data_IF_326979017525
#
_entry.id   IF_326979017525
#
_cell.length_a   1.000
_cell.length_b   1.000
_cell.length_c   1.000
_cell.angle_alpha   90.00
_cell.angle_beta   90.00
_cell.angle_gamma   90.00
#
_symmetry.space_group_name_H-M   'P 1'
#
loop_
_entity.id
_entity.type
_entity.pdbx_description
1 polymer ?
#
# COMPACT_ATOMS: atom_id res chain seq x y z
N UNK A 1 -45.57 -25.27 47.41
CA UNK A 1 -46.11 -23.89 46.82
C UNK A 1 -44.60 -23.06 47.17
N UNK A 2 -43.98 -23.08 45.93
CA UNK A 2 -43.91 -22.04 44.99
C UNK A 2 -43.19 -21.05 45.20
N UNK A 3 -42.06 -20.50 44.21
CA UNK A 3 -42.07 -20.35 42.76
C UNK A 3 -40.32 -20.39 42.94
N UNK A 4 -39.94 -21.10 41.93
CA UNK A 4 -38.89 -20.84 40.83
C UNK A 4 -38.40 -19.28 40.19
N UNK A 5 -37.36 -18.53 40.17
CA UNK A 5 -37.34 -17.79 39.79
C UNK A 5 -35.82 -18.19 39.00
N UNK A 6 -36.18 -18.46 37.38
CA UNK A 6 -35.12 -18.06 36.69
C UNK A 6 -34.46 -16.53 36.45
N UNK A 7 -33.40 -16.63 36.63
CA UNK A 7 -32.26 -15.23 36.11
C UNK A 7 -31.96 -15.81 34.52
N UNK A 8 -32.27 -15.06 34.14
CA UNK A 8 -31.98 -14.96 32.41
C UNK A 8 -30.30 -14.90 32.50
N UNK A 9 -30.14 -16.32 31.65
CA UNK A 9 -28.75 -16.07 31.01
C UNK A 9 -28.24 -14.68 29.84
N UNK A 10 -27.58 -13.64 30.75
CA UNK A 10 -27.41 -12.74 29.47
C UNK A 10 -26.53 -12.88 28.86
N UNK A 11 -26.40 -13.04 27.27
CA UNK A 11 -26.16 -13.36 26.39
C UNK A 11 -24.68 -12.47 26.45
N UNK A 12 -23.73 -12.95 27.03
CA UNK A 12 -21.67 -12.87 26.61
C UNK A 12 -22.09 -12.54 25.22
N UNK A 13 -22.24 -11.11 24.55
CA UNK A 13 -21.71 -11.04 22.96
C UNK A 13 -20.26 -10.59 23.06
N UNK A 14 -19.75 -12.30 22.41
CA UNK A 14 -18.32 -12.02 22.36
C UNK A 14 -17.55 -11.06 22.05
N UNK A 15 -16.21 -10.65 22.20
CA UNK A 15 -15.77 -9.47 20.90
C UNK A 15 -14.81 -10.18 20.26
N UNK A 16 -15.49 -11.53 19.98
CA UNK A 16 -14.78 -12.15 18.41
C UNK A 16 -15.55 -12.04 17.53
N UNK A 17 -17.04 -11.38 17.32
CA UNK A 17 -18.10 -11.36 16.34
C UNK A 17 -18.01 -10.29 15.74
N UNK A 18 -17.77 -9.06 16.60
CA UNK A 18 -17.73 -7.75 16.18
C UNK A 18 -16.40 -7.33 15.35
N UNK A 19 -15.19 -8.50 15.67
CA UNK A 19 -14.01 -8.13 15.03
C UNK A 19 -13.99 -9.08 13.30
N UNK A 20 -14.96 -9.85 13.70
CA UNK A 20 -15.12 -10.82 12.02
C UNK A 20 -15.41 -10.08 10.90
N UNK A 21 -16.49 -9.39 11.58
CA UNK A 21 -16.93 -8.28 10.59
C UNK A 21 -16.70 -6.97 9.45
N UNK A 22 -15.70 -6.44 10.72
CA UNK A 22 -14.82 -5.56 10.12
C UNK A 22 -13.94 -6.06 9.65
N UNK A 23 -13.27 -6.98 9.74
CA UNK A 23 -12.09 -7.67 8.94
C UNK A 23 -12.73 -7.87 7.31
N UNK A 24 -14.02 -8.63 7.06
CA UNK A 24 -14.79 -8.52 6.43
C UNK A 24 -14.61 -7.67 5.22
N UNK A 25 -15.54 -6.46 6.36
CA UNK A 25 -15.63 -5.32 5.32
C UNK A 25 -14.35 -4.32 4.84
N UNK A 26 -13.23 -4.65 5.77
CA UNK A 26 -11.28 -3.96 5.68
C UNK A 26 -11.11 -4.63 3.89
N UNK A 27 -11.54 -6.05 4.06
CA UNK A 27 -11.41 -7.23 2.87
C UNK A 27 -11.85 -6.34 2.01
N UNK A 28 -13.25 -6.34 1.97
CA UNK A 28 -14.39 -5.71 0.78
C UNK A 28 -13.45 -4.67 0.17
N UNK A 29 -13.04 -2.98 0.99
CA UNK A 29 -13.06 -2.22 0.88
C UNK A 29 -11.42 -2.03 0.07
N UNK A 30 -10.97 -3.25 0.29
CA UNK A 30 -8.91 -3.30 -0.13
C UNK A 30 -9.92 -3.43 -2.04
N UNK A 31 -10.56 -4.94 -1.71
CA UNK A 31 -10.64 -5.43 -3.37
C UNK A 31 -11.22 -4.32 -4.24
N UNK A 32 -12.18 -3.26 -3.73
CA UNK A 32 -12.76 -2.36 -4.42
C UNK A 32 -11.80 -1.59 -4.79
N UNK A 33 -10.65 -1.02 -3.39
CA UNK A 33 -9.26 -0.21 -4.29
C UNK A 33 -8.03 -0.95 -5.23
N UNK A 34 -8.19 -2.15 -4.96
CA UNK A 34 -7.71 -3.09 -6.11
C UNK A 34 -8.06 -2.97 -7.53
N UNK A 35 -9.25 -2.63 -7.50
CA UNK A 35 -9.99 -2.48 -8.59
C UNK A 35 -9.43 -1.53 -8.96
N UNK A 36 -9.93 -0.23 -8.47
CA UNK A 36 -9.35 0.95 -9.19
C UNK A 36 -7.78 0.73 -9.37
N UNK A 37 -7.02 0.32 -8.66
CA UNK A 37 -5.54 0.38 -9.29
C UNK A 37 -5.48 -0.55 -10.17
N UNK A 38 -6.15 -1.58 -10.33
CA UNK A 38 -6.24 -2.18 -12.08
C UNK A 38 -6.69 -1.53 -13.12
N UNK A 39 -7.35 -0.76 -13.23
CA UNK A 39 -8.20 0.46 -13.66
C UNK A 39 -6.69 1.48 -14.01
N UNK A 40 -6.36 2.18 -13.27
CA UNK A 40 -5.22 2.81 -13.65
C UNK A 40 -4.18 2.49 -14.43
N UNK A 41 -3.67 0.86 -13.82
CA UNK A 41 -2.59 0.35 -14.51
C UNK A 41 -2.59 0.08 -15.78
N UNK A 42 -4.20 -0.33 -15.92
CA UNK A 42 -4.40 -0.68 -17.60
C UNK A 42 -4.41 0.49 -18.32
N UNK A 43 -5.11 1.60 -17.62
CA UNK A 43 -5.20 3.52 -18.83
C UNK A 43 -3.43 3.94 -18.66
N UNK A 44 -2.69 3.88 -17.40
CA UNK A 44 -1.44 4.55 -17.37
C UNK A 44 -0.70 3.47 -18.54
N UNK A 45 -0.75 2.03 -18.74
CA UNK A 45 -0.31 0.98 -19.61
C UNK A 45 -0.27 1.21 -21.04
N UNK A 46 -1.38 1.53 -21.47
CA UNK A 46 -1.97 2.17 -22.45
C UNK A 46 -1.37 3.65 -23.02
N UNK A 47 -1.37 4.35 -21.87
CA UNK A 47 -0.71 5.93 -22.36
C UNK A 47 0.80 5.69 -22.62
N UNK A 48 1.48 4.69 -22.02
CA UNK A 48 3.11 4.61 -22.22
C UNK A 48 3.27 3.79 -23.61
N UNK A 49 2.23 2.79 -23.57
CA UNK A 49 2.39 2.41 -25.38
C UNK A 49 2.27 3.21 -26.21
N UNK A 50 1.28 4.34 -26.20
CA UNK A 50 1.38 5.51 -26.80
C UNK A 50 2.61 6.30 -26.68
N UNK A 51 2.79 6.85 -25.94
CA UNK A 51 4.13 7.19 -25.97
C UNK A 51 5.24 6.91 -26.21
N UNK A 52 5.47 5.33 -26.45
CA UNK A 52 6.65 4.97 -27.08
C UNK A 52 6.32 4.85 -28.62
N UNK A 53 5.42 5.14 -28.87
CA UNK A 53 4.95 4.65 -30.87
C UNK A 53 5.05 5.97 -30.93
N UNK A 54 4.96 7.15 -30.49
CA UNK A 54 4.61 8.80 -30.68
C UNK A 54 6.00 9.52 -30.66
N UNK A 55 7.30 9.88 -31.88
CA UNK A 55 7.99 10.50 -31.34
C UNK A 55 8.24 11.60 -30.63
N UNK A 56 7.16 12.24 -30.66
CA UNK A 56 6.63 13.50 -29.64
C UNK A 56 6.80 13.41 -28.11
N UNK A 57 5.96 12.17 -27.70
CA UNK A 57 6.08 11.69 -26.34
C UNK A 57 7.24 10.79 -26.11
N UNK A 58 8.09 10.39 -26.76
CA UNK A 58 9.27 9.61 -26.25
C UNK A 58 10.57 10.18 -25.38
N UNK A 59 10.48 9.82 -24.50
CA UNK A 59 11.07 10.41 -23.72
C UNK A 59 11.04 12.20 -23.02
N UNK A 60 9.72 12.23 -23.17
CA UNK A 60 9.22 13.45 -22.48
C UNK A 60 8.84 13.14 -21.03
N UNK A 61 8.72 14.17 -20.14
CA UNK A 61 8.43 14.08 -19.23
C UNK A 61 6.69 13.80 -18.97
N UNK A 62 6.25 13.37 -19.55
CA UNK A 62 4.66 13.07 -20.23
C UNK A 62 4.78 10.83 -19.57
N UNK A 63 5.70 10.63 -20.21
CA UNK A 63 6.47 9.41 -20.31
C UNK A 63 7.02 9.31 -19.30
N UNK A 64 7.65 9.65 -18.70
CA UNK A 64 8.34 9.74 -17.24
C UNK A 64 7.18 9.55 -16.03
N UNK A 65 6.31 10.89 -15.86
CA UNK A 65 5.22 10.84 -14.79
C UNK A 65 3.90 9.43 -14.75
N UNK A 66 3.93 9.03 -16.46
CA UNK A 66 3.19 7.63 -16.51
C UNK A 66 3.70 6.22 -15.96
N UNK A 67 5.70 6.50 -16.18
CA UNK A 67 5.92 5.49 -15.83
C UNK A 67 5.68 5.17 -14.19
N UNK A 68 6.06 6.60 -13.76
CA UNK A 68 6.37 6.29 -12.27
C UNK A 68 4.54 6.40 -11.36
N UNK A 69 3.46 6.74 -12.53
CA UNK A 69 2.04 6.51 -11.98
C UNK A 69 1.72 5.04 -12.10
N UNK A 70 2.43 4.09 -13.01
CA UNK A 70 2.31 2.80 -12.99
C UNK A 70 3.24 2.10 -11.92
N UNK A 71 4.53 2.49 -11.86
CA UNK A 71 5.22 1.91 -10.25
C UNK A 71 4.14 1.90 -9.38
N UNK A 72 3.72 3.12 -8.75
CA UNK A 72 3.18 3.59 -7.56
C UNK A 72 1.66 2.73 -7.61
N UNK A 73 1.10 2.33 -8.63
CA UNK A 73 -0.53 2.02 -8.71
C UNK A 73 0.20 0.42 -8.62
N UNK A 74 1.09 0.02 -9.20
CA UNK A 74 1.57 -1.72 -9.41
C UNK A 74 1.79 -2.16 -7.75
N UNK A 75 2.77 -1.28 -6.97
CA UNK A 75 3.19 -1.40 -5.97
C UNK A 75 1.96 -1.14 -4.67
N UNK A 76 1.06 -0.02 -5.03
CA UNK A 76 -0.40 0.04 -4.61
C UNK A 76 -1.13 -1.46 -3.80
N UNK A 77 -1.56 -2.25 -5.53
CA UNK A 77 -2.17 -3.17 -5.85
C UNK A 77 -1.51 -4.00 -4.87
N UNK A 78 -0.04 -4.41 -4.86
CA UNK A 78 0.65 -6.01 -4.27
C UNK A 78 0.58 -5.50 -2.62
N UNK A 79 0.79 -4.31 -2.42
CA UNK A 79 0.64 -3.97 -0.46
C UNK A 79 -1.18 -4.14 0.01
N UNK A 80 -2.08 -4.03 -0.82
CA UNK A 80 -3.26 -4.51 -0.81
C UNK A 80 -3.28 -5.59 -0.68
N UNK A 81 -3.12 -6.70 -2.01
CA UNK A 81 -3.03 -7.98 -2.00
C UNK A 81 -2.09 -8.53 -0.68
N UNK A 82 -1.39 -8.23 -0.55
CA UNK A 82 -0.47 -8.79 0.55
C UNK A 82 -1.67 -9.02 2.18
N UNK A 83 -1.69 -7.36 2.33
CA UNK A 83 -2.69 -7.48 3.23
C UNK A 83 -3.84 -8.12 3.52
N UNK A 84 -4.42 -8.10 2.36
CA UNK A 84 -5.42 -8.92 1.89
C UNK A 84 -5.29 -10.76 2.50
N UNK A 85 -4.55 -10.97 2.11
CA UNK A 85 -3.92 -12.38 2.25
C UNK A 85 -3.45 -12.71 3.76
N UNK A 86 -2.97 -11.17 4.11
CA UNK A 86 -2.46 -11.10 5.92
C UNK A 86 -4.01 -11.04 6.83
N UNK A 87 -4.52 -10.74 6.66
CA UNK A 87 -6.58 -10.70 7.15
C UNK A 87 -6.83 -11.70 6.98
N UNK A 88 -6.69 -12.22 6.13
CA UNK A 88 -7.47 -13.78 5.78
C UNK A 88 -6.77 -14.90 6.33
N UNK A 89 -5.66 -14.77 6.46
CA UNK A 89 -4.25 -15.81 7.47
C UNK A 89 -4.79 -15.50 9.08
N UNK A 90 -4.12 -14.28 8.91
CA UNK A 90 -4.03 -13.73 10.95
C UNK A 90 -5.85 -13.53 11.29
N UNK A 91 -6.54 -13.18 10.95
CA UNK A 91 -7.79 -13.25 11.21
C UNK A 91 -7.81 -12.15 12.02
N UNK A 92 -6.86 -10.98 12.23
CA UNK A 92 -7.19 -10.52 13.36
C UNK A 92 -6.54 -8.49 12.61
N UNK A 93 -7.58 -7.66 12.52
CA UNK A 93 -7.06 -6.26 11.97
C UNK A 93 -5.87 -5.67 12.04
N UNK A 94 -5.24 -5.78 12.74
CA UNK A 94 -4.13 -5.30 12.83
C UNK A 94 -2.45 -6.72 13.29
N UNK A 95 -1.43 -6.59 12.43
CA UNK A 95 -0.83 -7.41 12.42
C UNK A 95 0.08 -7.39 13.88
N UNK A 96 0.22 -8.36 14.27
CA UNK A 96 0.85 -8.58 15.64
C UNK A 96 2.60 -9.25 15.72
N UNK A 97 3.71 -8.81 15.48
CA UNK A 97 4.87 -9.74 15.34
C UNK A 97 4.59 -10.27 16.68
N UNK A 98 5.56 -11.50 16.15
CA UNK A 98 5.67 -12.52 16.86
C UNK A 98 6.67 -11.91 18.61
N UNK A 99 7.24 -10.64 18.33
CA UNK A 99 7.78 -9.88 19.17
C UNK A 99 6.76 -8.80 20.55
N UNK A 100 5.54 -8.68 19.91
CA UNK A 100 4.96 -7.96 20.23
C UNK A 100 3.33 -8.55 21.09
N UNK A 101 3.28 -9.90 20.93
CA UNK A 101 2.54 -10.66 21.28
C UNK A 101 1.94 -10.55 22.87
N UNK A 102 3.20 -9.40 23.78
CA UNK A 102 2.81 -10.28 25.54
C UNK A 102 3.89 -8.34 25.81
N UNK A 103 3.63 -7.66 24.74
CA UNK A 103 4.14 -6.26 24.73
C UNK A 103 3.00 -4.92 24.79
N UNK A 104 2.79 -4.09 25.81
CA UNK A 104 1.31 -3.13 25.52
C UNK A 104 1.65 -2.34 24.50
N UNK A 105 0.50 -2.15 23.76
CA UNK A 105 0.10 -1.65 22.42
C UNK A 105 0.53 0.15 22.65
N UNK A 106 2.06 0.61 22.83
CA UNK A 106 2.14 1.92 22.62
C UNK A 106 1.95 2.44 21.08
N UNK A 107 1.42 3.94 21.17
CA UNK A 107 1.37 4.61 20.20
C UNK A 107 2.39 5.60 20.03
N UNK A 108 2.86 5.39 18.80
CA UNK A 108 4.40 6.54 18.39
C UNK A 108 4.37 6.86 17.35
N UNK A 109 4.43 8.39 17.28
CA UNK A 109 4.77 9.18 15.56
C UNK A 109 6.47 8.86 14.91
N UNK A 110 6.39 8.35 14.25
CA UNK A 110 7.73 8.01 13.23
C UNK A 110 7.45 9.45 12.19
N UNK A 111 8.67 10.27 12.41
CA UNK A 111 8.90 11.30 11.29
C UNK A 111 10.41 10.93 10.52
N UNK A 112 10.29 10.34 9.15
CA UNK A 112 11.39 10.18 8.66
C UNK A 112 11.51 11.63 7.71
N UNK A 113 12.50 12.27 7.58
CA UNK A 113 12.81 13.38 7.30
C UNK A 113 14.47 13.37 6.42
N UNK A 114 14.72 14.41 5.87
CA UNK A 114 15.82 14.78 5.30
C UNK A 114 16.71 13.54 4.61
N UNK A 115 16.07 12.87 3.53
CA UNK A 115 15.84 11.87 2.67
C UNK A 115 16.90 12.39 1.56
N UNK A 116 18.04 12.11 1.39
CA UNK A 116 19.69 12.12 0.60
C UNK A 116 19.94 11.43 -0.38
N UNK A 117 20.15 11.58 -1.67
CA UNK A 117 20.69 10.57 -2.10
C UNK A 117 21.43 10.37 -2.97
N UNK A 118 23.38 10.59 -2.28
CA UNK A 118 24.01 11.38 -2.57
C UNK A 118 24.45 10.59 -4.09
N UNK A 119 25.24 11.30 -5.28
CA UNK A 119 25.70 10.84 -6.22
C UNK A 119 27.14 10.63 -6.57
N UNK A 120 27.48 9.80 -7.55
CA UNK A 120 29.15 9.80 -7.69
C UNK A 120 29.38 10.78 -8.50
N UNK A 121 30.57 11.97 -8.41
CA UNK A 121 30.86 12.65 -8.96
C UNK A 121 31.05 12.61 -9.91
N UNK A 122 31.37 11.14 -10.71
CA UNK A 122 31.82 10.72 -11.59
C UNK A 122 30.44 10.46 -12.75
N UNK A 123 29.74 9.93 -12.13
CA UNK A 123 27.91 9.90 -12.66
C UNK A 123 27.53 11.54 -13.24
N UNK A 124 27.73 12.17 -12.10
CA UNK A 124 27.30 13.67 -12.20
C UNK A 124 28.14 14.48 -13.46
N UNK A 125 29.48 14.08 -13.22
CA UNK A 125 30.37 14.81 -14.64
C UNK A 125 29.60 14.10 -16.21
N UNK A 126 29.60 12.89 -16.35
CA UNK A 126 29.45 12.25 -17.18
C UNK A 126 27.83 12.40 -17.91
N UNK A 127 26.88 12.90 -16.93
CA UNK A 127 25.95 13.88 -17.04
C UNK A 127 25.54 14.79 -17.96
N UNK A 128 26.44 15.55 -17.21
CA UNK A 128 26.67 17.33 -17.49
C UNK A 128 27.44 16.99 -18.67
N UNK A 129 28.40 16.07 -19.42
CA UNK A 129 28.81 15.91 -20.73
C UNK A 129 28.14 15.44 -21.50
N UNK A 130 26.82 14.78 -21.31
CA UNK A 130 25.60 13.99 -22.18
C UNK A 130 24.67 15.10 -22.38
N UNK A 131 24.74 16.19 -22.18
CA UNK A 131 23.48 17.29 -22.57
C UNK A 131 22.50 17.99 -21.64
N UNK A 132 22.92 16.71 -20.32
CA UNK A 132 21.78 16.96 -19.02
C UNK A 132 20.58 16.46 -19.92
N UNK A 133 20.53 15.44 -20.10
CA UNK A 133 18.97 14.65 -19.88
C UNK A 133 19.29 13.58 -18.82
N UNK A 134 18.96 13.71 -17.37
CA UNK A 134 18.71 13.23 -16.30
C UNK A 134 18.13 12.00 -16.21
N UNK A 135 18.44 11.37 -14.89
CA UNK A 135 17.66 10.14 -14.62
C UNK A 135 17.07 10.97 -13.40
N UNK A 136 15.82 9.87 -13.76
CA UNK A 136 14.62 10.23 -12.84
C UNK A 136 14.67 9.60 -11.51
N UNK A 137 14.95 9.70 -9.79
CA UNK A 137 15.22 8.71 -8.80
C UNK A 137 13.62 9.01 -8.21
N UNK A 138 12.86 8.34 -7.59
CA UNK A 138 11.93 8.10 -6.61
C UNK A 138 12.27 7.02 -5.77
N UNK A 139 11.85 7.59 -4.24
CA UNK A 139 12.01 6.99 -3.45
C UNK A 139 10.45 6.69 -2.64
N UNK A 140 10.02 5.61 -2.25
CA UNK A 140 8.85 4.63 -1.93
C UNK A 140 8.87 4.09 -0.56
N UNK A 141 8.77 5.00 0.50
CA UNK A 141 8.27 3.98 1.40
C UNK A 141 6.80 2.52 1.67
N UNK A 142 7.05 1.19 1.25
CA UNK A 142 5.76 0.75 2.21
C UNK A 142 5.68 0.31 2.79
N UNK A 143 4.67 1.58 3.27
CA UNK A 143 3.90 1.44 5.08
C UNK A 143 2.69 0.62 4.94
N UNK A 144 2.04 -0.50 4.79
CA UNK A 144 0.62 -0.93 4.76
C UNK A 144 0.85 -2.44 4.49
#
# INVERSE_FOLDING_TARGET
>A
MTTTKRVAHEDEISPKEDNSMIIVEKIKMQQDEINKQQLIIYQTSRALNLCNSTLEFMGSTVQLEAEKLLLLATQRRQAMLNEIQRLKVEGILRSQSRHTKDLPLEKGTLIISNINLPLKKEYVRALAAAGGKGHHVTCTSPHG
#
